data_IF_569737985869
#
_entry.id   IF_569737985869
#
_cell.length_a   1.000
_cell.length_b   1.000
_cell.length_c   1.000
_cell.angle_alpha   90.00
_cell.angle_beta   90.00
_cell.angle_gamma   90.00
#
_symmetry.space_group_name_H-M   'P 1'
#
loop_
_entity.id
_entity.type
_entity.pdbx_description
1 polymer ?
#
# COMPACT_ATOMS: atom_id res chain seq x y z
N UNK A 1 -26.56 -15.16 -18.45
CA UNK A 1 -25.47 -14.33 -18.09
C UNK A 1 -24.47 -15.33 -17.47
N UNK A 2 -23.36 -15.22 -17.27
CA UNK A 2 -22.15 -16.08 -17.68
C UNK A 2 -21.86 -15.79 -16.08
N UNK A 3 -21.55 -16.72 -15.03
CA UNK A 3 -21.07 -16.52 -13.65
C UNK A 3 -20.15 -15.48 -13.44
N UNK A 4 -19.13 -15.86 -14.86
CA UNK A 4 -17.52 -15.32 -14.57
C UNK A 4 -17.61 -13.56 -14.75
N UNK A 5 -18.72 -12.77 -15.68
CA UNK A 5 -18.86 -11.54 -15.29
C UNK A 5 -19.45 -10.99 -14.21
N UNK A 6 -19.62 -11.46 -13.10
CA UNK A 6 -19.94 -11.50 -11.67
C UNK A 6 -18.45 -11.42 -10.83
N UNK A 7 -17.59 -11.93 -11.40
CA UNK A 7 -16.33 -12.12 -10.74
C UNK A 7 -15.54 -10.46 -11.01
N UNK A 8 -14.80 -9.88 -9.91
CA UNK A 8 -14.11 -9.17 -9.98
C UNK A 8 -12.53 -8.99 -10.75
N UNK A 9 -12.86 -8.29 -11.97
CA UNK A 9 -11.70 -8.40 -12.96
C UNK A 9 -10.23 -7.88 -12.62
N UNK A 10 -10.02 -7.26 -11.42
CA UNK A 10 -8.41 -7.26 -10.92
C UNK A 10 -8.85 -6.36 -9.80
N UNK A 11 -7.60 -6.54 -8.90
CA UNK A 11 -7.75 -6.00 -7.44
C UNK A 11 -8.07 -4.21 -8.12
N UNK A 12 -8.39 -3.33 -6.80
CA UNK A 12 -8.42 -1.98 -7.54
C UNK A 12 -7.03 -1.76 -6.67
N UNK A 13 -6.50 -1.97 -5.36
CA UNK A 13 -5.67 -2.03 -4.52
C UNK A 13 -5.50 -2.66 -3.69
N UNK A 14 -3.96 -2.66 -3.12
CA UNK A 14 -3.62 -3.62 -1.56
C UNK A 14 -2.73 -2.56 -1.17
N UNK A 15 -3.27 -2.59 0.16
CA UNK A 15 -2.80 -1.38 1.18
C UNK A 15 -1.61 -2.18 2.39
N UNK A 16 -0.86 -1.64 2.62
CA UNK A 16 0.29 -2.14 3.39
C UNK A 16 0.74 -1.11 4.56
N UNK A 17 0.76 -1.18 5.88
CA UNK A 17 1.46 -0.31 6.73
C UNK A 17 2.75 -0.22 6.83
N UNK A 18 3.53 1.15 6.76
CA UNK A 18 5.16 0.46 6.73
C UNK A 18 5.60 1.34 7.73
N UNK A 19 6.93 0.62 8.29
CA UNK A 19 7.54 1.62 8.97
C UNK A 19 8.13 3.10 8.65
N UNK A 20 8.17 3.40 7.09
CA UNK A 20 9.10 4.71 7.32
C UNK A 20 8.25 4.55 5.16
N UNK A 21 7.60 5.54 5.28
CA UNK A 21 6.66 5.80 3.84
C UNK A 21 7.50 6.16 2.89
N UNK A 22 8.72 7.32 3.14
CA UNK A 22 9.87 7.85 2.13
C UNK A 22 10.47 6.89 1.73
N UNK A 23 11.31 5.62 2.78
CA UNK A 23 11.96 4.69 2.32
C UNK A 23 11.52 4.08 1.65
N UNK A 24 10.05 3.80 1.63
CA UNK A 24 9.11 2.49 1.00
C UNK A 24 8.61 3.28 -0.59
N UNK A 25 8.83 5.10 -0.55
CA UNK A 25 8.37 5.53 -2.01
C UNK A 25 9.72 5.44 -2.85
N UNK A 26 11.17 5.37 -2.42
CA UNK A 26 12.32 5.54 -2.83
C UNK A 26 12.72 3.99 -3.67
N UNK A 27 12.22 3.21 -2.73
CA UNK A 27 12.24 1.66 -3.45
C UNK A 27 10.99 1.50 -4.16
N UNK A 28 10.34 1.47 -4.45
CA UNK A 28 8.77 1.38 -5.78
C UNK A 28 9.22 2.36 -6.84
N UNK A 29 9.18 3.83 -6.47
CA UNK A 29 9.40 4.64 -7.82
C UNK A 29 10.62 4.84 -8.51
N UNK A 30 12.02 5.07 -7.10
CA UNK A 30 13.21 5.66 -7.93
C UNK A 30 13.90 3.81 -8.41
N UNK A 31 13.91 2.64 -7.29
CA UNK A 31 14.42 1.29 -7.81
C UNK A 31 13.63 0.62 -8.80
N UNK A 32 12.14 0.81 -8.93
CA UNK A 32 11.48 -0.41 -9.23
C UNK A 32 11.16 0.27 -10.59
N UNK A 33 10.66 1.86 -10.61
CA UNK A 33 10.17 2.51 -11.48
C UNK A 33 8.75 2.57 -11.86
N UNK A 34 7.77 2.49 -10.70
CA UNK A 34 6.36 1.91 -10.34
C UNK A 34 6.58 4.09 -10.47
N UNK A 35 4.81 4.04 -11.14
CA UNK A 35 4.37 5.29 -11.09
C UNK A 35 3.78 5.42 -9.86
N UNK A 36 4.42 6.82 -9.40
CA UNK A 36 3.56 7.48 -7.97
C UNK A 36 2.60 7.96 -8.26
N UNK A 37 0.85 7.71 -8.17
CA UNK A 37 0.11 8.14 -8.94
C UNK A 37 -0.67 9.36 -7.69
N UNK A 38 -0.55 9.33 -6.90
CA UNK A 38 -1.05 9.73 -5.46
C UNK A 38 -0.58 10.11 -4.38
N UNK A 39 -0.44 11.01 -3.06
CA UNK A 39 0.35 10.83 -2.10
C UNK A 39 -0.49 11.86 -1.20
N UNK A 40 -0.74 11.79 -0.26
CA UNK A 40 -1.18 12.66 1.08
C UNK A 40 -1.39 12.12 2.29
N UNK A 41 -2.01 13.41 3.12
CA UNK A 41 -2.06 13.13 4.59
C UNK A 41 -3.36 13.45 5.11
N UNK A 42 -4.26 12.74 5.76
CA UNK A 42 -5.81 12.98 6.36
C UNK A 42 -5.78 12.50 7.94
N UNK A 43 -6.90 13.13 8.26
CA UNK A 43 -7.11 13.21 10.01
C UNK A 43 -8.51 11.78 9.17
N UNK A 44 -8.81 10.82 10.47
CA UNK A 44 -9.73 10.15 10.16
C UNK A 44 -10.41 9.52 11.53
N UNK A 45 -11.13 9.62 11.55
CA UNK A 45 -11.51 8.28 13.30
C UNK A 45 -11.57 7.06 12.67
N UNK A 46 -10.67 6.12 13.52
CA UNK A 46 -10.70 5.14 13.05
C UNK A 46 -10.19 4.41 14.47
N UNK A 47 -11.32 3.29 14.87
CA UNK A 47 -11.45 2.30 16.22
C UNK A 47 -11.93 3.84 16.96
N UNK A 48 -12.98 4.56 16.93
CA UNK A 48 -12.81 5.27 18.27
C UNK A 48 -12.05 6.64 18.39
N UNK A 49 -10.60 6.79 17.88
CA UNK A 49 -9.80 7.78 17.63
C UNK A 49 -9.40 8.36 16.48
N UNK A 50 -9.40 9.52 16.46
CA UNK A 50 -8.85 10.39 15.49
C UNK A 50 -7.49 10.33 15.45
N UNK A 51 -7.12 9.95 14.13
CA UNK A 51 -5.80 9.63 13.86
C UNK A 51 -5.23 10.17 12.43
N UNK A 52 -3.87 10.05 12.81
CA UNK A 52 -3.47 10.97 11.00
C UNK A 52 -2.48 9.82 10.53
N UNK A 53 -2.59 10.10 9.31
CA UNK A 53 -1.74 9.08 8.43
C UNK A 53 -0.94 9.70 6.98
N UNK A 54 -0.50 9.36 6.82
CA UNK A 54 -0.32 9.63 5.15
C UNK A 54 0.18 8.65 4.26
N UNK A 55 -0.45 8.08 3.28
CA UNK A 55 -0.22 7.10 2.34
C UNK A 55 0.11 7.77 0.90
N UNK A 56 0.88 6.63 -0.12
CA UNK A 56 0.79 6.84 -1.45
C UNK A 56 0.88 5.67 -2.07
N UNK A 57 0.66 5.81 -3.53
CA UNK A 57 -0.20 4.74 -4.31
C UNK A 57 0.96 4.90 -5.86
N UNK A 58 1.10 3.69 -5.50
CA UNK A 58 1.78 3.06 -6.57
C UNK A 58 0.97 2.43 -8.08
N UNK A 59 0.93 3.00 -9.17
CA UNK A 59 -0.06 1.95 -10.42
C UNK A 59 0.75 1.31 -11.29
N UNK A 60 0.06 -0.06 -11.55
CA UNK A 60 0.88 -1.10 -12.28
C UNK A 60 0.20 -0.88 -13.53
N UNK A 61 0.65 -1.75 -14.36
CA UNK A 61 -0.04 -1.89 -15.27
C UNK A 61 -1.65 -2.09 -16.02
N UNK A 62 -1.66 -2.90 -15.25
CA UNK A 62 -3.49 -2.93 -14.78
C UNK A 62 -4.24 -2.18 -14.39
N UNK A 63 -3.59 -1.03 -13.93
CA UNK A 63 -3.89 0.51 -13.39
C UNK A 63 -4.81 -0.28 -11.79
N UNK A 64 -4.08 -1.20 -11.50
CA UNK A 64 -4.56 -1.57 -10.23
C UNK A 64 -3.44 -0.69 -9.33
N UNK A 65 -3.33 -0.63 -7.69
CA UNK A 65 -2.27 0.12 -7.24
C UNK A 65 -1.96 -0.74 -5.51
N UNK A 66 -0.38 -0.49 -5.58
CA UNK A 66 -0.03 -0.58 -4.40
C UNK A 66 -0.07 0.78 -3.38
N UNK A 67 -1.11 0.67 -2.06
CA UNK A 67 -0.70 1.42 -1.14
C UNK A 67 -0.33 1.30 0.36
N UNK A 68 0.30 2.18 0.79
CA UNK A 68 1.53 2.04 1.65
C UNK A 68 0.87 3.36 2.49
N UNK A 69 1.11 3.58 3.81
CA UNK A 69 0.32 4.04 4.81
C UNK A 69 1.64 3.76 6.08
N UNK A 70 1.25 5.50 6.52
CA UNK A 70 2.79 5.61 7.88
C UNK A 70 1.64 5.95 8.26
N UNK A 71 1.38 6.47 10.40
CA UNK A 71 0.92 6.94 11.10
C UNK A 71 2.06 8.04 11.58
N UNK A 72 1.17 9.08 11.89
CA UNK A 72 1.70 9.98 12.11
C UNK A 72 2.26 9.79 14.11
N UNK A 73 1.48 10.03 14.46
CA UNK A 73 1.49 9.18 15.85
C UNK A 73 2.37 7.81 16.21
N UNK A 74 3.11 8.18 17.46
CA UNK A 74 4.26 6.79 17.37
C UNK A 74 3.12 5.44 17.79
N UNK A 75 2.37 5.91 18.60
CA UNK A 75 1.54 4.99 19.58
C UNK A 75 0.25 4.00 18.39
N UNK A 76 -0.16 5.26 17.41
CA UNK A 76 -0.50 4.39 16.21
C UNK A 76 0.06 3.63 15.24
N UNK A 77 1.31 4.15 14.98
CA UNK A 77 2.25 3.25 14.21
C UNK A 77 2.77 2.15 14.92
N UNK A 78 3.34 2.12 16.17
CA UNK A 78 3.43 0.71 16.90
C UNK A 78 1.77 -0.03 16.70
N UNK A 79 1.03 0.24 17.23
CA UNK A 79 -0.39 -0.68 16.91
C UNK A 79 -0.42 -1.23 15.68
N UNK A 80 -0.03 -0.52 14.50
CA UNK A 80 -1.02 -1.25 13.56
C UNK A 80 0.38 -1.01 12.24
N UNK A 81 1.74 -0.73 12.39
CA UNK A 81 2.30 -1.06 11.90
C UNK A 81 3.31 -2.41 11.52
N UNK A 82 3.64 -2.74 11.26
CA UNK A 82 4.42 -4.26 10.75
C UNK A 82 5.71 -4.58 11.83
N UNK A 83 5.03 -5.86 12.31
CA UNK A 83 5.63 -6.70 13.06
C UNK A 83 6.83 -6.92 12.82
N UNK A 84 8.13 -6.98 13.73
CA UNK A 84 9.57 -7.06 13.46
C UNK A 84 9.51 -8.57 14.45
N UNK A 85 10.71 -9.53 13.84
CA UNK A 85 11.17 -9.43 12.41
C UNK A 85 9.78 -9.82 11.14
N UNK A 86 10.34 -9.26 10.07
CA UNK A 86 9.83 -9.19 8.96
C UNK A 86 9.36 -10.85 8.43
N UNK A 87 8.70 -11.15 8.39
CA UNK A 87 8.48 -12.78 8.11
C UNK A 87 8.62 -13.17 6.11
N UNK A 88 8.99 -13.48 6.03
CA UNK A 88 8.92 -14.08 4.82
C UNK A 88 7.45 -14.19 4.04
N UNK A 89 6.71 -14.57 4.91
CA UNK A 89 5.51 -15.18 4.77
C UNK A 89 4.54 -13.98 3.87
N UNK A 90 4.92 -12.46 4.55
CA UNK A 90 4.44 -11.07 4.15
C UNK A 90 4.72 -11.17 2.68
N UNK A 91 4.55 -10.79 1.88
CA UNK A 91 5.07 -10.42 0.70
C UNK A 91 4.24 -10.16 -0.68
N UNK A 92 4.56 -9.24 -1.77
CA UNK A 92 3.70 -8.57 -2.56
C UNK A 92 4.60 -9.46 -3.84
N UNK A 93 3.77 -9.69 -4.55
CA UNK A 93 4.36 -10.40 -5.57
C UNK A 93 3.87 -9.87 -7.04
N UNK A 94 4.95 -9.64 -7.52
CA UNK A 94 4.49 -8.58 -9.21
C UNK A 94 5.13 -9.41 -10.22
N UNK A 95 3.99 -9.71 -11.01
CA UNK A 95 4.09 -10.51 -12.68
C UNK A 95 5.23 -9.43 -13.34
N UNK A 96 6.78 -9.63 -14.34
CA UNK A 96 7.02 -8.55 -14.74
C UNK A 96 7.10 -9.72 -16.10
N UNK A 97 6.49 -9.06 -17.39
CA UNK A 97 5.75 -9.36 -18.94
C UNK A 97 7.73 -9.21 -19.15
N UNK A 98 7.99 -10.41 -20.09
CA UNK A 98 9.52 -10.75 -20.51
C UNK A 98 8.54 -9.76 -22.42
N UNK A 99 9.79 -9.08 -22.67
CA UNK A 99 9.81 -8.60 -24.27
C UNK A 99 10.46 -9.63 -25.16
#
# INVERSE_FOLDING_TARGET
MNAQSKLPSRLHHNAHVVKNLEVTRQFYEVLLGLKLTATWCEQTDLFGKLRTYCHCFFTIADESSLAFFQFADADDQAEFGPELPISGFRHIALKVEQD
#
